data_IF_688725687883
#
_entry.id   IF_688725687883
#
_cell.length_a   1.000
_cell.length_b   1.000
_cell.length_c   1.000
_cell.angle_alpha   90.00
_cell.angle_beta   90.00
_cell.angle_gamma   90.00
#
_symmetry.space_group_name_H-M   'P 1'
#
loop_
_entity.id
_entity.type
_entity.pdbx_description
1 polymer ?
#
# COMPACT_ATOMS: atom_id res chain seq x y z
N UNK A 1 -5.28 14.09 9.62
CA UNK A 1 -5.98 12.99 8.51
C UNK A 1 -6.74 13.66 7.61
N UNK A 2 -7.71 14.56 8.78
CA UNK A 2 -9.10 14.24 6.92
C UNK A 2 -8.90 15.48 6.20
N UNK A 3 -7.74 16.88 6.37
CA UNK A 3 -7.53 17.16 5.12
C UNK A 3 -6.23 16.71 4.35
N UNK A 4 -5.29 15.69 5.37
CA UNK A 4 -4.98 14.98 3.89
C UNK A 4 -5.16 13.96 2.60
N UNK A 5 -5.96 13.59 3.45
CA UNK A 5 -7.43 12.25 2.82
C UNK A 5 -8.21 13.26 1.78
N UNK A 6 -8.65 13.76 2.33
CA UNK A 6 -9.86 14.87 1.44
C UNK A 6 -9.19 15.76 0.59
N UNK A 7 -7.89 16.07 0.60
CA UNK A 7 -7.23 16.92 -0.25
C UNK A 7 -6.32 16.18 -1.05
N UNK A 8 -6.20 15.04 -0.91
CA UNK A 8 -5.31 14.12 -1.52
C UNK A 8 -4.06 14.50 -1.27
N UNK A 9 -3.58 15.09 -0.72
CA UNK A 9 -2.48 16.04 -0.40
C UNK A 9 -0.91 14.65 -0.30
N UNK A 10 0.07 15.22 -1.40
CA UNK A 10 0.99 14.84 -1.13
C UNK A 10 2.26 14.86 -0.03
N UNK A 11 2.56 13.50 0.61
CA UNK A 11 2.97 14.09 2.36
C UNK A 11 4.10 13.28 2.09
N UNK A 12 5.61 13.76 2.69
CA UNK A 12 6.86 13.70 2.72
C UNK A 12 6.35 11.91 3.53
N UNK A 13 7.37 10.95 3.12
CA UNK A 13 7.80 10.00 4.06
C UNK A 13 8.77 10.50 4.72
N UNK A 14 8.04 9.40 6.39
CA UNK A 14 9.65 9.79 7.61
C UNK A 14 10.65 8.92 7.07
N UNK A 15 12.06 9.05 7.55
CA UNK A 15 12.95 8.46 7.29
C UNK A 15 13.11 8.12 8.82
N UNK A 16 12.71 6.36 9.27
CA UNK A 16 12.79 5.85 10.02
C UNK A 16 14.11 5.80 11.07
N UNK A 17 14.96 5.15 10.11
CA UNK A 17 16.58 5.51 10.70
C UNK A 17 16.86 6.58 11.24
N UNK A 18 16.81 7.55 10.72
CA UNK A 18 16.82 8.90 11.43
C UNK A 18 16.47 9.23 12.84
N UNK A 19 15.58 8.21 13.80
CA UNK A 19 14.94 8.38 15.45
C UNK A 19 15.90 7.67 15.93
N UNK A 20 17.04 6.84 15.81
CA UNK A 20 17.96 5.98 16.42
C UNK A 20 17.27 4.51 17.24
N UNK A 21 16.12 4.86 17.05
CA UNK A 21 14.80 3.28 17.75
C UNK A 21 15.30 2.49 16.51
N UNK A 22 15.69 1.12 17.19
CA UNK A 22 16.04 -0.11 16.22
C UNK A 22 14.71 -0.43 16.01
N UNK A 23 13.72 -0.55 17.06
CA UNK A 23 12.39 -1.01 16.72
C UNK A 23 11.67 -0.52 15.57
N UNK A 24 11.65 0.51 15.19
CA UNK A 24 11.05 0.98 13.92
C UNK A 24 11.31 0.13 12.46
N UNK A 25 12.91 0.56 12.64
CA UNK A 25 13.49 -0.92 11.08
C UNK A 25 12.96 -1.97 11.62
N UNK A 26 13.53 -2.69 12.84
CA UNK A 26 12.55 -3.97 12.65
C UNK A 26 11.78 -4.40 12.47
N UNK A 27 10.45 -3.54 13.17
CA UNK A 27 9.05 -3.69 12.83
C UNK A 27 8.94 -3.86 11.13
N UNK A 28 9.45 -2.43 10.40
CA UNK A 28 9.38 -2.51 9.05
C UNK A 28 9.95 -4.00 8.27
N UNK A 29 11.13 -4.63 8.90
CA UNK A 29 11.76 -5.63 8.65
C UNK A 29 11.24 -6.68 8.51
N UNK A 30 10.57 -7.01 9.86
CA UNK A 30 9.39 -7.95 10.05
C UNK A 30 8.14 -7.98 9.26
N UNK A 31 7.50 -6.42 9.03
CA UNK A 31 6.03 -6.74 8.38
C UNK A 31 6.59 -7.25 6.53
N UNK A 32 7.67 -7.01 6.45
CA UNK A 32 8.58 -7.86 5.13
C UNK A 32 8.23 -9.33 4.92
N UNK A 33 9.35 -9.56 6.17
CA UNK A 33 9.60 -11.18 6.14
C UNK A 33 8.45 -11.80 6.60
N UNK A 34 7.88 -11.51 7.08
CA UNK A 34 6.76 -12.29 7.81
C UNK A 34 5.20 -12.24 7.35
N UNK A 35 4.96 -11.38 6.92
CA UNK A 35 3.99 -10.88 5.89
C UNK A 35 3.79 -10.38 4.42
N UNK A 36 4.95 -10.31 4.06
CA UNK A 36 5.28 -9.49 2.86
C UNK A 36 4.16 -8.69 2.52
N UNK A 37 4.54 -7.75 3.44
CA UNK A 37 3.91 -6.19 3.37
C UNK A 37 5.28 -5.47 3.52
N UNK A 38 4.42 -4.06 2.87
CA UNK A 38 5.21 -2.69 2.93
C UNK A 38 5.26 -2.01 4.35
N UNK A 39 5.77 -1.24 4.77
CA UNK A 39 5.01 -0.59 6.36
C UNK A 39 6.06 0.57 5.48
N UNK A 40 5.38 2.22 5.86
CA UNK A 40 6.14 3.06 6.31
C UNK A 40 4.88 4.29 6.49
N UNK A 41 6.00 5.31 7.02
CA UNK A 41 5.07 6.28 7.50
C UNK A 41 4.88 8.01 7.15
N UNK A 42 4.00 8.81 6.93
CA UNK A 42 3.83 9.85 6.33
C UNK A 42 4.01 10.92 7.31
N UNK A 43 4.42 12.08 6.99
CA UNK A 43 4.46 12.86 7.85
C UNK A 43 3.12 13.89 7.41
N UNK A 44 2.12 13.78 8.50
CA UNK A 44 1.18 14.59 8.30
C UNK A 44 0.45 16.35 9.08
N UNK A 45 2.27 16.30 10.04
CA UNK A 45 1.84 17.68 10.40
C UNK A 45 1.27 18.89 9.58
N UNK A 46 0.91 19.41 10.15
CA UNK A 46 0.61 20.35 9.47
C UNK A 46 0.48 22.12 10.66
N UNK A 47 -0.52 23.43 9.89
CA UNK A 47 0.01 24.65 10.77
C UNK A 47 -0.41 24.70 12.10
N UNK A 48 -0.53 23.75 13.13
CA UNK A 48 -0.64 23.36 14.64
C UNK A 48 0.92 23.22 14.97
N UNK A 49 1.83 22.51 14.49
CA UNK A 49 3.04 22.64 14.47
C UNK A 49 3.66 20.83 15.30
N UNK A 50 2.11 20.48 15.51
CA UNK A 50 2.37 19.10 16.70
C UNK A 50 2.34 17.84 15.45
N UNK A 51 3.66 17.30 15.51
CA UNK A 51 3.82 16.05 15.27
C UNK A 51 2.55 14.55 15.04
N UNK A 52 2.31 15.03 13.97
CA UNK A 52 0.79 13.77 13.38
C UNK A 52 1.29 12.85 12.04
N UNK A 53 0.91 11.50 12.47
CA UNK A 53 1.81 10.90 11.95
C UNK A 53 0.80 9.36 11.16
N UNK A 54 0.88 9.28 9.83
CA UNK A 54 0.42 7.84 9.07
C UNK A 54 1.14 6.92 9.06
N UNK A 55 1.14 5.99 9.30
CA UNK A 55 1.80 4.86 9.35
C UNK A 55 0.70 4.08 7.95
N UNK A 56 0.97 3.38 6.97
CA UNK A 56 0.55 2.66 6.07
C UNK A 56 1.21 1.36 5.74
N UNK A 57 0.24 0.35 5.58
CA UNK A 57 1.23 -0.89 5.42
C UNK A 57 0.19 -1.21 3.89
N UNK A 58 0.89 -1.99 3.14
CA UNK A 58 0.19 -2.97 1.71
C UNK A 58 0.63 -3.96 1.42
N UNK A 59 -0.15 -4.92 0.65
CA UNK A 59 0.94 -6.37 -0.14
C UNK A 59 1.60 -5.58 -1.06
N UNK A 60 2.93 -6.53 -1.08
CA UNK A 60 4.20 -6.37 -1.70
C UNK A 60 3.61 -7.06 -3.25
N UNK A 61 2.85 -7.65 -3.09
CA UNK A 61 2.42 -8.89 -4.24
C UNK A 61 1.01 -8.83 -4.04
N UNK A 62 0.14 -8.23 -4.39
CA UNK A 62 -1.58 -8.14 -4.30
C UNK A 62 -2.11 -8.99 -5.77
N UNK A 63 -3.07 -9.71 -4.84
CA UNK A 63 -3.95 -10.41 -5.75
C UNK A 63 -5.15 -9.92 -6.24
N UNK A 64 -6.07 -10.26 -7.35
CA UNK A 64 -7.30 -9.55 -8.42
C UNK A 64 -8.04 -9.88 -7.08
N UNK A 65 -8.77 -8.93 -7.29
CA UNK A 65 -10.09 -8.91 -6.25
C UNK A 65 -11.39 -9.39 -6.99
N UNK A 66 -12.46 -9.79 -6.87
CA UNK A 66 -13.06 -10.05 -7.88
C UNK A 66 -13.91 -9.08 -9.18
N UNK A 67 -13.56 -7.93 -8.90
CA UNK A 67 -13.50 -6.85 -10.04
C UNK A 67 -12.49 -6.56 -10.87
N UNK A 68 -11.19 -7.68 -10.82
CA UNK A 68 -10.32 -7.90 -11.65
C UNK A 68 -9.38 -6.51 -11.40
N UNK A 69 -9.48 -5.72 -10.11
CA UNK A 69 -8.46 -4.91 -9.70
C UNK A 69 -7.70 -5.39 -8.81
N UNK A 70 -6.32 -4.61 -8.68
CA UNK A 70 -5.29 -5.16 -7.71
C UNK A 70 -5.36 -4.79 -6.03
N UNK A 71 -5.93 -6.28 -5.24
CA UNK A 71 -7.26 -5.80 -4.01
C UNK A 71 -5.13 -5.85 -2.74
N UNK A 72 -4.88 -4.61 -2.92
CA UNK A 72 -3.25 -3.95 -1.76
C UNK A 72 -3.72 -4.77 -0.49
N UNK A 73 -5.15 -5.17 -0.13
CA UNK A 73 -5.30 -4.79 1.57
C UNK A 73 -4.59 -3.76 2.24
N UNK A 74 -5.22 -2.72 2.11
CA UNK A 74 -4.23 -1.07 2.59
C UNK A 74 -5.04 -1.68 4.19
N UNK A 75 -3.61 -1.16 4.89
CA UNK A 75 -3.63 -0.47 6.48
C UNK A 75 -3.25 1.22 6.18
N UNK A 76 -3.80 1.48 7.54
CA UNK A 76 -3.79 2.62 7.66
C UNK A 76 -3.42 2.61 9.50
N UNK A 77 -2.90 3.34 10.03
CA UNK A 77 -2.67 3.47 11.63
C UNK A 77 -2.26 4.95 12.03
N UNK A 78 -2.88 5.58 12.99
CA UNK A 78 -2.65 6.99 13.29
C UNK A 78 -2.00 7.41 14.15
N UNK A 79 -1.22 8.31 14.69
CA UNK A 79 -0.74 8.77 15.88
C UNK A 79 -0.23 10.24 15.90
N UNK A 80 -0.65 10.66 16.80
CA UNK A 80 0.01 12.40 17.50
C UNK A 80 0.42 12.60 18.43
N UNK A 81 1.64 13.26 18.66
CA UNK A 81 2.12 13.72 20.23
C UNK A 81 3.01 14.79 20.13
N UNK A 82 3.43 15.41 21.21
CA UNK A 82 4.04 16.33 20.60
C UNK A 82 5.75 16.13 20.66
N UNK A 83 6.02 14.72 20.39
CA UNK A 83 7.35 14.04 20.41
C UNK A 83 7.25 13.18 19.47
N UNK A 84 7.89 13.46 18.23
CA UNK A 84 7.89 12.72 17.09
C UNK A 84 7.68 11.20 17.10
N UNK A 85 9.06 10.88 18.12
CA UNK A 85 8.92 8.92 17.99
C UNK A 85 7.64 8.37 18.84
N UNK A 86 6.93 9.36 19.27
CA UNK A 86 5.75 8.63 20.03
C UNK A 86 4.98 8.70 19.07
N UNK A 87 4.52 9.70 18.49
CA UNK A 87 3.56 9.97 17.31
C UNK A 87 3.98 8.68 16.25
N UNK A 88 4.85 8.62 16.05
CA UNK A 88 5.44 7.29 15.22
C UNK A 88 5.51 5.88 15.84
N UNK A 89 5.47 5.87 16.56
CA UNK A 89 4.83 4.97 17.67
C UNK A 89 3.60 4.24 17.65
N UNK A 90 3.12 5.70 18.07
CA UNK A 90 1.43 5.27 17.85
C UNK A 90 0.75 4.72 16.94
N UNK A 91 1.35 5.24 15.79
CA UNK A 91 0.91 5.20 14.14
C UNK A 91 1.25 3.74 13.71
N UNK A 92 2.32 2.92 14.29
CA UNK A 92 2.77 1.74 14.17
C UNK A 92 2.09 0.45 14.59
N UNK A 93 1.79 1.07 15.86
CA UNK A 93 0.68 0.12 16.89
C UNK A 93 -0.43 0.28 16.35
N UNK A 94 -1.47 1.65 16.30
CA UNK A 94 -2.53 1.36 15.47
C UNK A 94 -2.38 0.40 14.29
N UNK A 95 -1.29 0.08 13.17
CA UNK A 95 -1.50 -0.62 11.95
C UNK A 95 -0.95 -2.17 12.97
N UNK A 96 -0.77 -2.44 13.93
CA UNK A 96 -0.40 -3.78 14.26
C UNK A 96 -1.93 -4.12 15.27
N UNK A 97 -2.27 -3.57 16.04
CA UNK A 97 -3.78 -3.93 16.29
C UNK A 97 -5.12 -3.64 14.92
N UNK A 98 -4.81 -3.51 14.06
CA UNK A 98 -5.56 -3.38 12.81
C UNK A 98 -5.33 -4.39 12.11
N UNK A 99 -4.00 -5.26 11.72
CA UNK A 99 -3.28 -6.42 11.70
C UNK A 99 -4.03 -7.85 12.23
N UNK A 100 -3.92 -7.65 13.89
CA UNK A 100 -4.47 -8.92 14.12
C UNK A 100 -5.99 -8.89 13.87
N UNK A 101 -6.76 -8.41 13.16
CA UNK A 101 -7.89 -8.60 12.60
C UNK A 101 -8.13 -8.85 11.13
N UNK A 102 -6.95 -8.81 10.53
CA UNK A 102 -7.51 -8.96 9.24
C UNK A 102 -6.38 -10.06 8.53
N UNK A 103 -5.81 -10.01 9.69
CA UNK A 103 -4.78 -12.06 9.34
C UNK A 103 -5.55 -13.27 9.53
N UNK A 104 -6.34 -13.57 8.06
CA UNK A 104 -6.82 -14.99 8.22
C UNK A 104 -6.25 -16.30 9.14
N UNK A 105 -6.26 -16.74 10.22
CA UNK A 105 -5.04 -17.56 10.69
C UNK A 105 -5.35 -18.99 9.43
N UNK A 106 -6.46 -19.16 8.75
CA UNK A 106 -6.69 -20.39 7.88
C UNK A 106 -6.19 -20.15 6.84
N UNK A 107 -5.67 -18.61 6.42
CA UNK A 107 -4.60 -19.03 4.92
C UNK A 107 -2.84 -18.80 4.75
N UNK A 108 -2.67 -19.51 6.29
CA UNK A 108 -1.15 -19.77 5.88
C UNK A 108 -0.45 -20.74 4.89
N UNK A 109 -1.98 -21.93 4.66
CA UNK A 109 -1.24 -23.24 4.00
C UNK A 109 -1.54 -22.64 2.78
N UNK A 110 -3.05 -22.19 2.05
CA UNK A 110 -3.82 -22.19 1.08
C UNK A 110 -3.46 -21.43 -0.25
N UNK A 111 -2.38 -21.21 -0.62
CA UNK A 111 -1.72 -20.54 -1.94
C UNK A 111 -2.44 -21.87 -2.91
N UNK A 112 -3.35 -22.32 -2.99
CA UNK A 112 -3.96 -22.82 -3.82
C UNK A 112 -5.05 -21.46 -4.47
N UNK A 113 -5.07 -20.76 -5.89
CA UNK A 113 -5.39 -19.70 -6.38
C UNK A 113 -7.08 -20.33 -5.86
N UNK A 114 -7.83 -19.13 -5.70
CA UNK A 114 -9.43 -19.43 -5.35
C UNK A 114 -9.86 -20.07 -6.53
N UNK A 115 -11.32 -21.18 -6.37
CA UNK A 115 -11.79 -21.73 -7.86
C UNK A 115 -12.09 -20.99 -8.68
N UNK A 116 -12.53 -19.21 -7.87
CA UNK A 116 -12.78 -18.72 -9.11
C UNK A 116 -11.93 -17.69 -10.30
N UNK A 117 -10.68 -17.77 -10.18
CA UNK A 117 -9.36 -18.05 -10.91
C UNK A 117 -9.18 -18.70 -11.67
N UNK A 118 -9.52 -19.82 -11.92
CA UNK A 118 -9.46 -21.13 -12.83
C UNK A 118 -11.07 -21.32 -14.02
N UNK A 119 -11.71 -20.46 -13.41
CA UNK A 119 -13.27 -20.26 -14.04
C UNK A 119 -13.09 -19.10 -15.28
N UNK A 120 -12.57 -18.17 -14.74
CA UNK A 120 -12.61 -16.90 -15.71
C UNK A 120 -11.61 -16.95 -16.65
N UNK A 121 -10.34 -17.93 -16.87
CA UNK A 121 -9.54 -18.12 -18.05
C UNK A 121 -10.42 -18.67 -18.96
N UNK A 122 -11.50 -18.48 -19.27
CA UNK A 122 -11.98 -19.39 -20.42
C UNK A 122 -13.06 -18.09 -21.58
N UNK A 123 -12.88 -16.92 -20.97
CA UNK A 123 -13.68 -15.78 -21.57
C UNK A 123 -12.56 -14.67 -21.79
N UNK A 124 -13.17 -14.55 -22.75
CA UNK A 124 -11.74 -13.42 -23.40
C UNK A 124 -13.32 -12.23 -23.10
N UNK A 125 -12.60 -11.49 -22.26
CA UNK A 125 -13.12 -9.72 -21.80
C UNK A 125 -12.91 -8.61 -23.59
N UNK A 126 -14.36 -8.47 -23.67
CA UNK A 126 -14.26 -7.30 -24.47
C UNK A 126 -13.67 -6.00 -24.32
N UNK A 127 -12.95 -5.52 -25.03
CA UNK A 127 -11.88 -4.53 -24.92
C UNK A 127 -10.24 -4.64 -24.84
N UNK A 128 -9.53 -5.59 -24.65
CA UNK A 128 -8.13 -5.95 -24.59
C UNK A 128 -7.78 -6.03 -25.77
N UNK A 129 -8.80 -5.66 -27.54
CA UNK A 129 -8.22 -5.37 -28.79
C UNK A 129 -7.75 -3.82 -28.90
N UNK A 130 -9.26 -3.14 -28.53
CA UNK A 130 -8.92 -1.78 -28.59
C UNK A 130 -7.66 -0.96 -27.78
N UNK A 131 -7.26 -0.83 -26.66
CA UNK A 131 -5.49 -0.80 -26.22
C UNK A 131 -4.55 -1.25 -27.11
N UNK A 132 -4.64 -2.35 -27.78
CA UNK A 132 -3.44 -2.88 -28.38
C UNK A 132 -3.29 -2.05 -29.54
N UNK A 133 -4.40 -1.56 -30.30
CA UNK A 133 -4.34 -0.76 -31.88
C UNK A 133 -3.70 0.34 -31.71
N UNK A 134 -4.15 1.12 -30.92
CA UNK A 134 -3.50 2.67 -30.34
C UNK A 134 -2.03 2.78 -30.14
N UNK A 135 -1.70 2.34 -29.23
CA UNK A 135 0.12 1.58 -28.63
C UNK A 135 0.69 1.72 -30.13
N UNK A 136 0.15 0.79 -31.16
CA UNK A 136 0.70 0.94 -32.78
C UNK A 136 0.92 1.85 -33.67
N UNK A 137 -0.64 2.48 -33.71
CA UNK A 137 -0.32 4.00 -34.35
C UNK A 137 0.30 5.31 -34.24
N UNK A 138 0.72 5.32 -32.78
CA UNK A 138 1.37 6.56 -31.91
C UNK A 138 2.42 5.82 -32.46
N UNK A 139 3.20 4.81 -32.51
CA UNK A 139 4.45 4.18 -32.99
C UNK A 139 4.98 4.64 -34.33
N UNK A 140 3.88 4.59 -35.06
CA UNK A 140 4.59 4.66 -36.99
C UNK A 140 4.21 6.11 -36.93
N UNK A 141 3.56 7.33 -36.66
CA UNK A 141 3.39 8.47 -36.43
C UNK A 141 5.08 8.74 -35.95
N UNK A 142 5.92 9.12 -34.92
CA UNK A 142 6.91 9.30 -34.68
C UNK A 142 8.40 8.73 -35.19
N UNK A 143 8.08 7.58 -36.46
CA UNK A 143 9.14 7.19 -37.32
C UNK A 143 9.17 7.91 -38.42
N UNK A 144 7.84 8.86 -38.82
CA UNK A 144 8.42 9.21 -40.54
C UNK A 144 8.40 10.86 -40.25
N UNK A 145 9.11 11.63 -39.63
CA UNK A 145 9.33 12.47 -39.46
C UNK A 145 11.30 13.20 -39.29
N UNK A 146 11.65 12.75 -39.96
CA UNK A 146 12.93 13.12 -40.69
C UNK A 146 13.01 13.25 -42.14
#
# INVERSE_FOLDING_TARGET
MAIWWGAQAQRPAVKLESFEDPYFVALQQHYHAAYGRALYVLDLTHDLGVPTMAAISHLIEPDLDAEGQLDQKILCGFGCHFEGAIAISRALTEVNQLMTGSVDPQNRTDRTPSPRSAATAARPLPGLLARQRLRRQRLRRQRGLL
#
